data_IF_389659221474
#
_entry.id   IF_389659221474
#
_cell.length_a   1.000
_cell.length_b   1.000
_cell.length_c   1.000
_cell.angle_alpha   90.00
_cell.angle_beta   90.00
_cell.angle_gamma   90.00
#
_symmetry.space_group_name_H-M   'P 1'
#
loop_
_entity.id
_entity.type
_entity.pdbx_description
1 polymer ?
#
# COMPACT_ATOMS: atom_id res chain seq x y z
N UNK A 1 0.30 16.28 17.14
CA UNK A 1 0.67 14.85 16.63
C UNK A 1 -0.11 14.54 15.38
N UNK A 2 0.09 14.05 14.11
CA UNK A 2 -0.21 13.62 13.17
C UNK A 2 -1.34 12.28 13.68
N UNK A 3 -2.28 12.74 13.74
CA UNK A 3 -3.97 11.71 13.87
C UNK A 3 -4.14 11.03 12.76
N UNK A 4 -3.32 11.72 11.34
CA UNK A 4 -3.55 10.89 10.22
C UNK A 4 -3.25 9.69 10.19
N UNK A 5 -4.69 8.52 9.73
CA UNK A 5 -4.08 7.16 10.16
C UNK A 5 -3.15 6.94 8.42
N UNK A 6 -2.20 5.85 8.68
CA UNK A 6 -1.12 5.49 7.89
C UNK A 6 -1.86 4.42 7.22
N UNK A 7 -1.89 4.22 5.38
CA UNK A 7 -2.40 2.85 4.80
C UNK A 7 -0.91 2.55 4.22
N UNK A 8 -0.16 1.55 4.40
CA UNK A 8 0.86 1.59 3.23
C UNK A 8 0.35 0.17 2.41
N UNK A 9 0.81 0.08 1.10
CA UNK A 9 0.55 -0.92 0.16
C UNK A 9 1.60 -1.62 -0.17
N UNK A 10 1.82 -2.81 -0.23
CA UNK A 10 2.95 -3.60 -0.78
C UNK A 10 2.31 -3.35 -1.92
N UNK A 11 3.09 -2.94 -3.01
CA UNK A 11 2.47 -2.72 -4.12
C UNK A 11 3.18 -4.58 -5.12
N UNK A 12 4.45 -4.73 -4.61
CA UNK A 12 5.13 -6.27 -5.26
C UNK A 12 4.06 -7.25 -5.07
N UNK A 13 3.59 -7.42 -3.98
CA UNK A 13 2.64 -8.46 -3.08
C UNK A 13 1.41 -8.40 -3.81
N UNK A 14 1.16 -7.14 -3.76
CA UNK A 14 -0.40 -6.83 -4.32
C UNK A 14 -0.80 -6.99 -5.72
N UNK A 15 0.65 -6.58 -6.71
CA UNK A 15 0.66 -6.56 -8.20
C UNK A 15 1.05 -8.25 -8.48
N UNK A 16 1.97 -8.90 -7.91
CA UNK A 16 2.47 -10.04 -8.11
C UNK A 16 1.50 -11.20 -7.69
N UNK A 17 0.61 -11.05 -6.97
CA UNK A 17 -0.38 -12.25 -6.65
C UNK A 17 -1.82 -12.37 -8.26
N UNK A 18 -1.43 -12.03 -9.25
CA UNK A 18 -2.40 -12.11 -10.56
C UNK A 18 -1.70 -12.96 -12.01
N UNK A 19 -1.99 -13.59 -11.63
CA UNK A 19 -1.53 -14.81 -13.13
C UNK A 19 -1.48 -14.48 -14.85
N UNK A 20 -1.98 -13.31 -14.18
CA UNK A 20 -2.47 -12.94 -16.29
C UNK A 20 -1.56 -12.20 -16.74
N UNK A 21 -0.24 -12.22 -17.07
CA UNK A 21 0.69 -11.44 -17.61
C UNK A 21 1.39 -9.88 -17.29
N UNK A 22 1.12 -9.72 -15.87
CA UNK A 22 1.13 -8.50 -15.50
C UNK A 22 2.86 -8.15 -14.96
N UNK A 23 3.93 -9.36 -15.19
CA UNK A 23 5.23 -9.62 -14.91
C UNK A 23 6.00 -8.35 -16.45
N UNK A 24 5.18 -8.80 -17.17
CA UNK A 24 5.60 -8.01 -18.64
C UNK A 24 5.51 -6.47 -18.49
N UNK A 25 5.03 -6.01 -17.80
CA UNK A 25 4.76 -4.20 -17.66
C UNK A 25 4.61 -3.74 -16.20
N UNK A 26 5.66 -3.97 -15.29
CA UNK A 26 5.54 -3.78 -13.51
C UNK A 26 4.99 -2.19 -13.40
N UNK A 27 5.80 -1.12 -13.91
CA UNK A 27 5.51 -0.02 -13.87
C UNK A 27 3.50 0.29 -14.49
N UNK A 28 3.72 0.21 -15.53
CA UNK A 28 2.02 0.03 -15.69
C UNK A 28 1.21 -0.76 -14.52
N UNK A 29 1.33 -1.62 -14.26
CA UNK A 29 0.30 -2.39 -12.78
C UNK A 29 0.62 -1.80 -11.56
N UNK A 30 1.72 -0.85 -11.55
CA UNK A 30 2.18 0.08 -10.32
C UNK A 30 1.58 1.30 -10.16
N UNK A 31 1.14 2.05 -11.90
CA UNK A 31 0.35 3.15 -11.65
C UNK A 31 -0.83 2.75 -11.52
N UNK A 32 -1.61 1.64 -12.22
CA UNK A 32 -2.74 1.83 -12.24
C UNK A 32 -3.04 1.11 -10.67
N UNK A 33 -2.67 0.68 -10.27
CA UNK A 33 -2.84 -0.13 -8.53
C UNK A 33 -2.64 1.40 -7.91
N UNK A 34 -1.71 2.74 -8.23
CA UNK A 34 -1.64 3.61 -7.61
C UNK A 34 -2.92 4.92 -7.45
N UNK A 35 -3.27 4.64 -8.96
CA UNK A 35 -4.71 5.59 -9.49
C UNK A 35 -6.18 5.17 -8.42
N UNK A 36 -6.12 3.75 -8.73
CA UNK A 36 -6.89 2.67 -7.50
C UNK A 36 -6.96 2.82 -6.20
N UNK A 37 -5.53 3.88 -5.51
CA UNK A 37 -5.51 3.93 -4.39
C UNK A 37 -6.10 5.64 -3.75
N UNK A 38 -6.34 6.67 -5.25
CA UNK A 38 -6.33 7.51 -4.88
C UNK A 38 -7.47 8.00 -3.92
N UNK A 39 -8.67 7.51 -4.39
CA UNK A 39 -10.02 7.69 -3.41
C UNK A 39 -9.70 7.40 -1.66
N UNK A 40 -8.95 6.37 -1.39
CA UNK A 40 -8.71 6.33 -0.47
C UNK A 40 -8.28 7.25 0.38
N UNK A 41 -7.47 8.02 0.21
CA UNK A 41 -7.07 9.68 0.92
C UNK A 41 -7.94 10.17 1.51
N UNK A 42 -8.89 10.58 0.68
CA UNK A 42 -9.81 11.59 0.99
C UNK A 42 -11.72 10.85 1.52
N UNK A 43 -11.88 9.83 1.26
CA UNK A 43 -12.86 8.53 1.67
C UNK A 43 -12.55 7.71 2.58
N UNK A 44 -11.31 7.74 3.13
CA UNK A 44 -10.76 6.27 3.88
C UNK A 44 -11.22 5.13 3.47
N UNK A 45 -11.22 3.76 4.43
CA UNK A 45 -11.30 2.77 4.71
C UNK A 45 -12.67 2.43 5.17
N UNK A 46 -14.29 2.44 4.85
CA UNK A 46 -14.71 2.04 5.63
C UNK A 46 -14.75 1.13 6.34
N UNK A 47 -15.23 0.97 8.00
CA UNK A 47 -15.24 0.51 8.91
C UNK A 47 -13.61 0.31 9.61
N UNK A 48 -12.68 0.80 8.39
CA UNK A 48 -10.82 0.41 9.14
C UNK A 48 -10.54 1.98 9.07
N UNK A 49 -10.28 2.89 8.13
CA UNK A 49 -9.66 4.22 8.39
C UNK A 49 -10.71 5.28 8.55
N UNK A 50 -10.55 6.18 9.02
CA UNK A 50 -11.54 7.22 8.55
C UNK A 50 -10.50 8.32 8.11
N UNK A 51 -11.61 8.93 7.56
CA UNK A 51 -10.47 9.97 6.27
C UNK A 51 -10.32 11.56 6.97
N UNK A 52 -9.28 11.85 6.92
CA UNK A 52 -8.23 12.06 5.94
C UNK A 52 -7.21 10.74 6.37
N UNK A 53 -6.76 10.03 5.03
CA UNK A 53 -5.92 9.20 5.17
C UNK A 53 -4.83 9.60 4.33
N UNK A 54 -3.56 8.80 4.78
CA UNK A 54 -1.99 9.07 4.15
C UNK A 54 -1.80 7.77 3.52
N UNK A 55 -1.86 7.72 2.28
CA UNK A 55 -1.85 6.26 1.36
C UNK A 55 -0.17 6.33 1.10
N UNK A 56 0.36 5.01 1.27
CA UNK A 56 1.90 5.12 0.34
C UNK A 56 2.06 4.19 -0.03
N UNK A 57 2.19 3.51 -1.33
CA UNK A 57 2.58 2.84 -2.55
C UNK A 57 3.73 2.02 -2.31
N UNK A 58 4.25 1.39 -1.46
CA UNK A 58 6.08 0.82 -1.48
C UNK A 58 6.03 -0.10 -3.20
N UNK A 59 6.92 0.42 -3.99
CA UNK A 59 7.14 -0.21 -4.94
C UNK A 59 8.80 -0.23 -5.09
N UNK A 60 9.46 -1.59 -5.94
CA UNK A 60 10.23 -2.06 -6.20
C UNK A 60 11.05 -2.55 -7.87
N UNK A 61 11.81 -2.66 -7.88
CA UNK A 61 12.91 -3.33 -8.96
C UNK A 61 11.88 -2.58 -10.56
N UNK A 62 11.36 -3.29 -11.23
CA UNK A 62 11.01 -2.71 -12.46
C UNK A 62 9.63 -1.58 -12.26
N UNK A 63 9.37 -1.10 -11.01
CA UNK A 63 8.25 -0.37 -11.14
C UNK A 63 8.63 0.89 -9.98
N UNK A 64 9.99 1.02 -10.00
CA UNK A 64 10.53 2.34 -9.08
C UNK A 64 10.36 3.45 -9.30
N UNK A 65 10.19 3.77 -11.07
CA UNK A 65 10.22 5.10 -11.45
C UNK A 65 9.36 5.59 -11.77
N UNK A 66 7.65 4.89 -11.07
CA UNK A 66 6.35 4.99 -10.85
C UNK A 66 6.85 6.43 -9.95
N UNK A 67 5.93 7.65 -10.04
CA UNK A 67 5.92 9.08 -9.83
C UNK A 67 4.51 8.70 -9.18
N UNK A 68 5.08 9.36 -7.80
CA UNK A 68 3.96 9.54 -6.58
C UNK A 68 2.38 10.75 -7.56
N UNK A 69 1.50 10.61 -6.81
CA UNK A 69 0.26 11.31 -7.04
C UNK A 69 0.35 12.35 -5.73
N UNK A 70 -0.48 13.21 -5.70
CA UNK A 70 -1.17 13.96 -4.51
C UNK A 70 -1.55 13.06 -3.69
N UNK A 71 -2.81 12.46 -3.75
CA UNK A 71 -3.75 11.36 -3.10
C UNK A 71 -2.61 10.14 -2.56
N UNK A 72 -1.70 9.96 -3.01
CA UNK A 72 -0.88 8.41 -3.31
C UNK A 72 0.70 8.90 -3.27
N UNK A 73 1.59 9.17 -2.39
CA UNK A 73 2.91 8.76 -1.85
C UNK A 73 3.61 7.53 -2.53
N UNK A 74 4.24 7.25 -3.40
CA UNK A 74 4.93 6.37 -4.11
C UNK A 74 6.48 6.03 -3.65
N UNK A 75 7.00 5.37 -2.91
CA UNK A 75 8.21 5.14 -2.10
C UNK A 75 8.74 3.67 -3.04
N UNK A 76 10.29 4.12 -3.50
CA UNK A 76 10.90 3.03 -4.14
C UNK A 76 11.56 2.47 -3.25
N UNK A 77 11.43 1.09 -2.75
CA UNK A 77 12.27 0.80 -2.06
C UNK A 77 13.98 0.33 -3.31
N UNK A 78 15.01 0.98 -2.26
CA UNK A 78 16.38 0.42 -3.20
C UNK A 78 16.29 -1.11 -2.66
N UNK A 79 16.03 -1.23 -1.88
CA UNK A 79 16.39 -3.55 -1.66
C UNK A 79 15.28 -4.19 -1.84
N UNK A 80 14.77 -4.52 -0.67
CA UNK A 80 13.51 -5.12 -0.38
C UNK A 80 12.40 -4.24 -0.20
N UNK A 81 11.04 -4.64 -1.04
CA UNK A 81 9.75 -4.08 -0.68
C UNK A 81 9.36 -4.27 0.93
N UNK A 82 9.63 -5.54 1.28
CA UNK A 82 9.02 -6.11 2.90
C UNK A 82 9.96 -4.96 3.77
N UNK A 83 11.35 -4.79 3.48
CA UNK A 83 12.00 -4.16 4.82
C UNK A 83 11.67 -2.54 4.58
N UNK A 84 11.37 -2.09 3.54
CA UNK A 84 11.09 -0.63 3.18
C UNK A 84 9.62 -0.55 4.20
N UNK A 85 8.46 -1.67 3.82
CA UNK A 85 7.42 -1.19 4.68
C UNK A 85 7.35 -1.54 5.93
N UNK A 86 8.19 -2.17 6.55
CA UNK A 86 8.77 -2.37 7.73
C UNK A 86 9.27 -1.11 8.59
N UNK A 87 10.45 -0.23 7.84
CA UNK A 87 10.70 0.62 8.03
C UNK A 87 10.00 2.43 7.99
N UNK A 88 9.04 2.12 6.90
CA UNK A 88 7.53 3.01 7.28
C UNK A 88 6.84 2.60 8.53
N UNK A 89 6.38 1.67 8.87
CA UNK A 89 5.79 0.90 9.91
C UNK A 89 6.34 1.76 11.63
N UNK A 90 7.59 1.35 11.40
CA UNK A 90 8.16 1.69 12.71
C UNK A 90 8.86 3.35 12.86
N UNK A 91 8.94 3.69 11.84
CA UNK A 91 8.57 5.47 11.70
C UNK A 91 7.36 6.10 11.78
N UNK A 92 6.57 5.68 12.06
CA UNK A 92 5.37 6.11 12.61
C UNK A 92 4.30 5.37 13.67
N UNK A 93 4.86 4.98 14.86
CA UNK A 93 4.80 4.69 15.98
C UNK A 93 3.17 5.01 16.85
N UNK A 94 3.31 6.36 16.42
CA UNK A 94 2.03 6.95 17.41
C UNK A 94 0.66 7.09 16.13
N UNK A 95 0.94 6.87 14.88
CA UNK A 95 -0.61 7.05 14.20
C UNK A 95 -0.92 5.23 14.44
N UNK A 96 -2.08 5.20 13.33
CA UNK A 96 -2.85 3.73 13.35
C UNK A 96 -2.09 3.88 11.97
N UNK A 97 -1.72 2.77 11.96
CA UNK A 97 -1.15 1.89 10.86
C UNK A 97 -1.79 0.88 10.26
N UNK A 98 -2.42 0.61 8.76
CA UNK A 98 -2.68 -0.70 8.19
C UNK A 98 -1.45 -1.20 6.99
N UNK A 99 -1.46 -1.55 6.94
CA UNK A 99 -0.85 -2.55 6.33
C UNK A 99 -1.11 -3.41 4.96
N UNK A 100 -1.13 -3.36 3.57
CA UNK A 100 -2.07 -4.52 2.55
C UNK A 100 -0.62 -5.16 1.85
N UNK A 101 -0.69 -6.48 2.37
CA UNK A 101 0.00 -7.19 1.92
C UNK A 101 -0.40 -8.55 1.84
N UNK A 102 -0.06 -9.57 0.60
CA UNK A 102 -0.67 -11.01 0.60
C UNK A 102 0.62 -11.79 1.72
N UNK A 103 1.88 -11.64 1.95
CA UNK A 103 2.54 -12.29 2.11
C UNK A 103 2.58 -12.25 4.07
N UNK A 104 3.14 -13.54 4.61
CA UNK A 104 2.54 -13.61 5.76
C UNK A 104 3.77 -13.53 6.81
N UNK A 105 4.76 -13.84 5.94
CA UNK A 105 6.10 -13.26 6.85
C UNK A 105 6.02 -11.31 7.45
N UNK A 106 5.99 -11.07 5.87
CA UNK A 106 5.77 -9.83 6.40
C UNK A 106 4.88 -9.01 7.32
N UNK A 107 3.60 -9.74 7.12
CA UNK A 107 2.25 -9.66 8.11
C UNK A 107 3.01 -9.75 9.77
N UNK A 108 3.36 -10.72 10.07
CA UNK A 108 3.99 -11.54 11.45
C UNK A 108 4.91 -10.42 11.61
N UNK A 109 5.44 -9.71 10.87
CA UNK A 109 6.77 -8.77 11.05
C UNK A 109 5.81 -7.28 11.57
N UNK A 110 5.24 -6.93 10.78
CA UNK A 110 4.45 -5.74 11.15
C UNK A 110 3.46 -5.60 12.40
N UNK A 111 2.80 -6.28 12.02
CA UNK A 111 1.97 -7.00 13.24
C UNK A 111 2.47 -6.78 14.92
N UNK A 112 3.74 -7.48 14.87
CA UNK A 112 4.55 -7.25 15.92
C UNK A 112 4.64 -5.43 16.04
N UNK A 113 5.14 -5.04 15.10
CA UNK A 113 5.08 -3.60 15.41
C UNK A 113 3.68 -2.38 15.61
N UNK A 114 2.74 -3.51 15.75
CA UNK A 114 1.29 -2.89 15.97
C UNK A 114 0.85 -2.38 14.71
N UNK A 115 1.13 -2.79 13.69
CA UNK A 115 0.25 -2.39 12.43
C UNK A 115 -0.53 -3.44 12.19
N UNK A 116 -1.89 -2.79 11.65
CA UNK A 116 -2.84 -3.96 11.58
C UNK A 116 -2.86 -4.19 9.65
N UNK A 117 -3.25 -5.69 9.88
CA UNK A 117 -2.89 -5.92 8.33
C UNK A 117 -4.05 -6.46 7.54
N UNK A 118 -3.91 -6.64 5.99
CA UNK A 118 -5.37 -7.05 5.39
C UNK A 118 -4.45 -7.51 4.31
N UNK A 119 -4.92 -8.60 3.90
CA UNK A 119 -5.04 -9.45 2.39
C UNK A 119 -5.47 -8.46 1.35
N UNK A 120 -5.00 -8.34 -0.46
CA UNK A 120 -5.23 -7.40 -1.45
C UNK A 120 -6.65 -7.47 -1.73
N UNK A 121 -7.29 -8.90 -0.93
CA UNK A 121 -8.44 -8.92 -1.29
C UNK A 121 -9.18 -7.67 -1.77
N UNK A 122 -9.68 -6.68 -0.75
CA UNK A 122 -9.83 -5.49 -0.74
C UNK A 122 -10.24 -4.48 -1.81
N UNK A 123 -9.20 -4.46 -2.48
CA UNK A 123 -8.63 -3.49 -4.40
C UNK A 123 -10.08 -4.09 -5.39
N UNK A 124 -11.08 -4.69 -4.96
CA UNK A 124 -12.10 -5.37 -5.99
C UNK A 124 -13.64 -4.85 -5.32
N UNK A 125 -13.73 -4.39 -3.98
CA UNK A 125 -14.73 -3.94 -3.70
C UNK A 125 -15.18 -2.45 -3.56
N UNK A 126 -13.67 -1.93 -4.70
CA UNK A 126 -14.37 -0.41 -4.53
C UNK A 126 -14.92 -0.11 -5.79
N UNK A 127 -16.02 0.58 -5.74
CA UNK A 127 -17.09 0.57 -6.71
C UNK A 127 -16.69 1.15 -7.81
N UNK A 128 -16.36 0.54 -9.04
CA UNK A 128 -16.09 1.26 -10.36
C UNK A 128 -17.65 2.48 -10.51
N UNK A 129 -17.31 3.46 -10.94
CA UNK A 129 -18.39 4.61 -10.93
C UNK A 129 -19.12 4.16 -11.85
N UNK A 130 -20.74 3.97 -11.29
CA UNK A 130 -22.03 3.50 -12.15
C UNK A 130 -22.85 5.00 -11.57
#
# INVERSE_FOLDING_TARGET
MDETPLLIVDGANVVGSRPNGWWRDRAAAAALLRDSLAPVASSGLPARLAAPVEVVLVVEGAARDVPGIDAVRVVSAAGSGDDTVVDLVEAAPLRRRLVITADRELRDRVAALGAEVYGPRWLRDTPADT
#
